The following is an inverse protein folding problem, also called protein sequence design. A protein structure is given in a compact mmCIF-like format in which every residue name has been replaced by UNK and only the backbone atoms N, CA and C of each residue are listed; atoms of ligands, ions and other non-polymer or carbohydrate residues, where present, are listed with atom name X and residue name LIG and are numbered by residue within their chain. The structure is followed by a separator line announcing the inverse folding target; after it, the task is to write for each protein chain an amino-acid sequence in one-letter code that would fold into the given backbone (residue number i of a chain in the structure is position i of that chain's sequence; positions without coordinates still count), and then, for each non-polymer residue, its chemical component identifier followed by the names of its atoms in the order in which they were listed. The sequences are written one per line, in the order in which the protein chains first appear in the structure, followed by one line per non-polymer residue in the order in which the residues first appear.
data_IF_736931051227
#
_entry.id   IF_736931051227
#
_cell.length_a   1.000
_cell.length_b   1.000
_cell.length_c   1.000
_cell.angle_alpha   90.00
_cell.angle_beta   90.00
_cell.angle_gamma   90.00
#
_symmetry.space_group_name_H-M   'P 1'
#
loop_
_entity.id
_entity.type
_entity.pdbx_description
1 polymer ?
#
# COMPACT_ATOMS: atom_id res chain seq x y z
N UNK A 1 24.07 28.68 47.65
CA UNK A 1 23.98 27.83 46.22
C UNK A 1 23.07 27.09 46.05
N UNK A 2 22.08 27.30 45.75
CA UNK A 2 20.60 26.90 45.45
C UNK A 2 20.57 25.64 44.23
N UNK A 3 20.73 24.59 44.22
CA UNK A 3 20.63 23.57 42.84
C UNK A 3 19.00 23.20 42.70
N UNK A 4 18.37 23.49 41.64
CA UNK A 4 16.93 23.71 41.18
C UNK A 4 17.12 22.04 40.77
N UNK A 5 16.63 21.51 40.88
CA UNK A 5 16.44 19.89 40.52
C UNK A 5 14.99 20.07 39.19
N UNK A 6 15.09 20.41 38.38
CA UNK A 6 14.03 20.37 37.59
C UNK A 6 14.00 18.54 36.97
N UNK A 7 12.47 18.47 37.65
CA UNK A 7 12.16 16.65 36.77
C UNK A 7 12.32 16.63 35.08
N UNK A 8 13.16 15.77 35.13
CA UNK A 8 12.86 15.66 33.72
C UNK A 8 11.65 14.73 33.26
N UNK A 9 10.61 15.67 32.75
CA UNK A 9 8.95 14.71 32.57
C UNK A 9 9.12 14.01 31.56
N UNK A 10 9.58 12.74 31.96
CA UNK A 10 9.22 11.56 31.08
C UNK A 10 7.92 11.74 30.10
N UNK A 11 8.21 11.94 29.00
CA UNK A 11 6.73 11.86 28.34
C UNK A 11 6.53 10.58 28.18
N UNK A 12 5.36 10.23 29.21
CA UNK A 12 4.93 8.54 29.19
C UNK A 12 4.60 8.42 27.34
N UNK A 13 5.18 7.28 26.72
CA UNK A 13 4.61 6.77 25.45
C UNK A 13 3.14 6.41 25.69
N UNK A 14 2.82 7.39 25.25
CA UNK A 14 0.87 6.64 25.39
C UNK A 14 1.04 5.37 24.26
N UNK A 15 0.02 4.44 25.40
CA UNK A 15 -0.09 2.77 25.02
C UNK A 15 -0.66 3.63 23.50
N UNK A 16 0.16 2.28 22.50
CA UNK A 16 -1.24 2.74 21.48
C UNK A 16 -2.52 2.38 21.50
N UNK A 17 -3.47 2.70 20.33
CA UNK A 17 -4.87 2.23 20.43
C UNK A 17 -4.76 0.97 19.87
N UNK A 18 -5.88 0.16 20.35
CA UNK A 18 -6.03 -0.94 19.60
C UNK A 18 -7.61 -0.87 19.68
N UNK A 19 -7.45 -1.87 17.67
CA UNK A 19 -8.87 -1.89 17.03
C UNK A 19 -9.29 -2.98 17.05
N UNK A 20 -10.51 -3.40 17.73
CA UNK A 20 -11.10 -5.16 16.51
C UNK A 20 -11.96 -4.49 15.10
N UNK A 21 -11.82 -5.83 14.86
CA UNK A 21 -13.00 -5.73 13.29
C UNK A 21 -14.39 -6.29 13.79
N UNK A 22 -15.20 -6.21 12.82
CA UNK A 22 -16.29 -6.87 12.69
C UNK A 22 -16.55 -7.16 10.97
N UNK A 23 -16.77 -8.41 10.71
CA UNK A 23 -17.33 -8.40 9.22
C UNK A 23 -18.61 -8.54 9.52
N UNK A 24 -18.74 -7.27 8.48
CA UNK A 24 -20.18 -6.64 7.77
C UNK A 24 -20.62 -7.51 6.77
N UNK A 25 -19.79 -7.67 5.84
CA UNK A 25 -20.28 -8.58 4.60
C UNK A 25 -19.19 -9.48 4.01
N UNK A 26 -19.41 -10.31 3.18
CA UNK A 26 -18.46 -10.96 2.52
C UNK A 26 -18.96 -11.40 1.17
N UNK A 27 -18.19 -11.18 0.09
CA UNK A 27 -18.15 -11.43 -1.34
C UNK A 27 -17.20 -12.84 -1.85
N UNK A 28 -17.89 -12.95 -2.90
CA UNK A 28 -16.67 -13.76 -3.69
C UNK A 28 -15.76 -13.07 -4.43
N UNK A 29 -14.84 -14.39 -4.32
CA UNK A 29 -13.28 -13.90 -4.64
C UNK A 29 -12.44 -14.91 -5.31
N UNK A 30 -11.99 -14.62 -6.53
CA UNK A 30 -10.98 -15.37 -7.64
C UNK A 30 -9.92 -15.80 -6.39
N UNK A 31 -10.58 -17.44 -6.42
CA UNK A 31 -9.32 -18.52 -5.42
C UNK A 31 -8.14 -18.57 -5.56
N UNK A 32 -7.74 -18.10 -6.96
CA UNK A 32 -6.54 -18.20 -7.65
C UNK A 32 -5.57 -16.54 -7.57
N UNK A 33 -6.11 -15.35 -7.60
CA UNK A 33 -5.27 -14.47 -7.18
C UNK A 33 -4.59 -14.30 -6.08
N UNK A 34 -3.60 -14.15 -6.14
CA UNK A 34 -2.47 -13.84 -4.96
C UNK A 34 -2.40 -12.52 -4.73
N UNK A 35 -3.63 -11.54 -4.08
CA UNK A 35 -3.60 -10.26 -3.81
C UNK A 35 -2.63 -9.69 -3.36
N UNK A 36 -2.17 -8.68 -3.84
CA UNK A 36 -0.73 -8.27 -3.51
C UNK A 36 -1.83 -6.36 -2.96
N UNK A 37 -2.17 -5.85 -4.06
CA UNK A 37 -2.60 -4.68 -3.66
C UNK A 37 -4.35 -4.66 -3.68
N UNK A 38 -5.03 -3.84 -3.32
CA UNK A 38 -6.95 -3.94 -3.27
C UNK A 38 -6.94 -2.41 -2.83
N UNK A 39 -7.92 -2.04 -3.54
CA UNK A 39 -8.70 -0.90 -3.18
C UNK A 39 -10.16 -0.75 -3.68
N UNK A 40 -10.91 -0.22 -3.14
CA UNK A 40 -12.49 0.11 -3.52
C UNK A 40 -12.87 1.30 -4.22
N UNK A 41 -13.52 1.49 -5.39
CA UNK A 41 -13.73 2.57 -6.12
C UNK A 41 -15.21 2.30 -6.76
N UNK A 42 -15.87 3.51 -6.79
CA UNK A 42 -17.31 3.39 -7.35
C UNK A 42 -17.90 2.30 -7.44
N UNK A 43 -18.23 1.48 -6.24
CA UNK A 43 -18.65 -0.36 -6.48
C UNK A 43 -18.28 -1.31 -6.92
N UNK A 44 -16.82 -1.06 -7.35
CA UNK A 44 -15.70 -2.18 -7.82
C UNK A 44 -14.44 -2.14 -6.80
N UNK A 45 -13.91 -3.72 -6.69
CA UNK A 45 -12.64 -3.47 -6.05
C UNK A 45 -11.81 -3.65 -7.36
N UNK A 46 -10.44 -3.04 -7.34
CA UNK A 46 -9.22 -3.18 -7.96
C UNK A 46 -8.82 -3.82 -7.50
N UNK A 47 -7.72 -5.06 -7.97
CA UNK A 47 -6.83 -6.24 -7.64
C UNK A 47 -5.85 -6.02 -8.12
N UNK A 48 -4.50 -5.73 -7.70
CA UNK A 48 -3.38 -6.22 -8.40
C UNK A 48 -2.78 -7.46 -7.49
N UNK A 49 -2.58 -8.03 -7.96
CA UNK A 49 -1.77 -9.43 -8.12
C UNK A 49 -0.19 -10.15 -8.24
N UNK A 50 0.65 -10.75 -7.78
CA UNK A 50 1.72 -11.58 -7.16
C UNK A 50 1.62 -12.60 -8.56
N UNK A 51 2.99 -13.12 -8.48
CA UNK A 51 3.27 -13.97 -9.29
C UNK A 51 3.88 -14.12 -10.42
N UNK A 52 5.14 -14.56 -10.80
CA UNK A 52 5.45 -14.13 -12.34
C UNK A 52 4.92 -14.74 -13.56
N UNK A 53 4.56 -14.16 -14.48
CA UNK A 53 3.99 -14.66 -15.23
C UNK A 53 2.14 -14.60 -15.65
N UNK A 54 1.90 -14.31 -14.21
CA UNK A 54 0.53 -14.41 -13.64
C UNK A 54 -0.02 -13.36 -12.56
N UNK A 55 0.82 -12.50 -12.72
CA UNK A 55 0.31 -11.06 -12.05
C UNK A 55 -0.48 -10.33 -13.28
N UNK A 56 -1.34 -9.23 -12.53
CA UNK A 56 -2.42 -8.63 -13.12
C UNK A 56 -2.89 -7.75 -12.57
N UNK A 57 -3.44 -6.69 -13.32
CA UNK A 57 -4.22 -5.90 -12.36
C UNK A 57 -5.26 -5.65 -13.14
N UNK A 58 -6.80 -5.93 -12.29
CA UNK A 58 -8.20 -6.11 -12.27
C UNK A 58 -9.32 -5.57 -11.78
N UNK A 59 -10.00 -5.12 -12.53
CA UNK A 59 -11.40 -4.75 -12.22
C UNK A 59 -12.20 -5.50 -11.84
N UNK A 60 -13.12 -5.76 -10.40
CA UNK A 60 -13.71 -7.07 -9.76
C UNK A 60 -15.07 -6.32 -9.37
N UNK A 61 -16.37 -7.29 -10.18
CA UNK A 61 -17.56 -6.91 -9.54
C UNK A 61 -17.63 -7.63 -8.41
N UNK A 62 -17.96 -6.74 -6.92
CA UNK A 62 -18.20 -7.03 -5.86
C UNK A 62 -19.63 -8.21 -5.64
N UNK A 63 -20.16 -8.29 -6.47
CA UNK A 63 -20.63 -9.60 -6.09
C UNK A 63 -21.21 -10.63 -6.90
N UNK A 64 -20.13 -11.02 -7.56
CA UNK A 64 -20.24 -12.00 -8.29
C UNK A 64 -18.80 -12.90 -8.51
N UNK A 65 -17.69 -11.40 -7.80
CA UNK A 65 -15.95 -11.57 -7.65
C UNK A 65 -15.57 -12.10 -9.09
N UNK A 66 -16.12 -11.37 -10.25
CA UNK A 66 -16.00 -12.39 -11.57
C UNK A 66 -15.19 -10.06 -11.86
N UNK A 67 -13.78 -10.84 -12.97
CA UNK A 67 -13.06 -9.35 -13.69
C UNK A 67 -13.79 -9.12 -14.43
N UNK A 68 -14.26 -7.63 -14.41
CA UNK A 68 -14.64 -7.05 -15.44
C UNK A 68 -13.78 -6.70 -16.50
N UNK A 69 -12.45 -5.83 -15.98
CA UNK A 69 -11.15 -5.57 -16.96
C UNK A 69 -10.30 -6.79 -16.24
N UNK A 70 -9.30 -6.98 -16.86
CA UNK A 70 -8.05 -7.66 -16.63
C UNK A 70 -6.97 -7.42 -17.32
N UNK A 71 -5.76 -6.46 -16.60
CA UNK A 71 -4.45 -6.56 -17.42
C UNK A 71 -3.21 -6.90 -17.16
N UNK A 72 -2.80 -8.00 -17.82
CA UNK A 72 -1.63 -8.89 -17.33
C UNK A 72 -0.58 -7.99 -17.10
N UNK A 73 0.47 -8.36 -16.63
CA UNK A 73 1.99 -7.79 -16.40
C UNK A 73 2.69 -8.41 -17.43
N UNK A 74 3.77 -7.96 -17.88
CA UNK A 74 4.81 -9.13 -18.25
C UNK A 74 5.27 -9.78 -17.58
N UNK A 75 5.45 -11.28 -18.12
CA UNK A 75 6.15 -12.45 -17.47
C UNK A 75 7.15 -12.30 -16.36
N UNK A 76 7.98 -11.23 -16.84
CA UNK A 76 9.40 -11.18 -15.96
C UNK A 76 8.83 -10.30 -14.54
N UNK A 77 7.33 -9.54 -14.51
CA UNK A 77 7.31 -9.09 -13.37
C UNK A 77 6.17 -9.60 -12.32
N UNK A 78 6.75 -9.64 -11.01
CA UNK A 78 5.91 -9.94 -9.63
C UNK A 78 5.00 -8.29 -9.81
N UNK A 79 3.71 -8.47 -9.68
CA UNK A 79 2.86 -7.45 -9.18
C UNK A 79 2.47 -7.17 -8.00
N UNK A 80 3.06 -6.04 -6.85
CA UNK A 80 2.56 -5.88 -5.75
C UNK A 80 1.30 -4.50 -5.72
N UNK A 81 1.54 -3.89 -4.79
CA UNK A 81 0.54 -2.71 -3.98
C UNK A 81 0.03 -2.00 -5.49
N UNK A 82 -1.05 -1.71 -5.28
CA UNK A 82 -1.66 -0.40 -6.44
C UNK A 82 -2.46 0.54 -5.40
N UNK A 83 -2.79 1.95 -5.97
CA UNK A 83 -3.15 3.11 -5.63
C UNK A 83 -3.68 3.64 -6.69
N UNK A 84 -5.07 4.24 -6.43
CA UNK A 84 -5.60 5.09 -7.53
C UNK A 84 -5.42 6.45 -7.29
N UNK A 85 -4.78 7.33 -7.68
CA UNK A 85 -4.86 8.70 -7.87
C UNK A 85 -5.41 9.64 -8.95
N UNK A 86 -6.62 10.24 -8.59
CA UNK A 86 -7.58 10.74 -9.90
C UNK A 86 -7.76 9.71 -10.78
N UNK A 87 -7.12 9.77 -12.04
CA UNK A 87 -7.75 8.79 -12.99
C UNK A 87 -6.65 8.09 -13.33
N UNK A 88 -5.41 7.92 -12.37
CA UNK A 88 -4.32 7.24 -12.80
C UNK A 88 -4.08 6.09 -11.66
N UNK A 89 -3.89 4.53 -11.79
CA UNK A 89 -4.08 3.39 -11.53
C UNK A 89 -2.14 3.71 -11.23
N UNK A 90 -1.50 3.37 -10.08
CA UNK A 90 -0.07 3.23 -9.87
C UNK A 90 0.33 1.64 -9.84
N UNK A 91 0.90 0.73 -9.85
CA UNK A 91 1.43 -0.67 -9.58
C UNK A 91 2.98 -0.75 -9.30
N UNK A 92 3.02 -1.10 -8.07
CA UNK A 92 4.36 -1.54 -7.98
C UNK A 92 4.72 -2.66 -8.50
N UNK A 93 5.81 -3.09 -8.46
CA UNK A 93 6.55 -3.83 -8.68
C UNK A 93 7.46 -4.59 -8.00
N UNK A 94 8.21 -6.09 -6.99
CA UNK A 94 8.80 -6.10 -5.90
C UNK A 94 10.30 -5.86 -5.94
N UNK A 95 10.50 -6.84 -6.85
CA UNK A 95 12.34 -6.57 -7.10
C UNK A 95 12.97 -5.85 -8.61
N UNK A 96 11.74 -5.13 -9.36
CA UNK A 96 12.14 -5.12 -10.80
C UNK A 96 11.85 -3.44 -10.61
N UNK A 97 11.78 -2.39 -9.70
CA UNK A 97 12.22 -1.32 -9.03
C UNK A 97 11.18 -0.59 -10.59
N UNK A 98 10.09 -1.02 -11.07
CA UNK A 98 9.24 -0.60 -11.76
C UNK A 98 7.87 -0.14 -11.50
N UNK A 99 7.30 0.99 -11.36
CA UNK A 99 6.24 1.73 -11.18
C UNK A 99 5.34 1.57 -12.88
N UNK A 100 3.87 0.95 -13.50
CA UNK A 100 3.52 0.79 -13.84
C UNK A 100 2.16 1.81 -13.32
N UNK A 101 2.07 2.76 -14.34
CA UNK A 101 0.95 3.76 -14.31
C UNK A 101 0.02 3.39 -15.95
N UNK A 102 -1.74 3.45 -15.14
CA UNK A 102 -1.91 2.96 -15.81
C UNK A 102 -3.51 4.10 -16.27
N UNK A 103 -4.18 4.47 -17.14
CA UNK A 103 -5.43 5.05 -17.08
C UNK A 103 -7.00 4.20 -16.63
N UNK A 104 -7.54 4.52 -15.68
CA UNK A 104 -8.14 4.13 -14.46
C UNK A 104 -9.68 3.52 -15.68
N UNK A 105 -9.91 3.71 -16.81
CA UNK A 105 -11.17 3.35 -17.16
C UNK A 105 -10.45 2.46 -18.67
N UNK A 106 -9.17 2.47 -19.22
CA UNK A 106 -8.92 1.77 -20.10
C UNK A 106 -7.99 0.73 -19.81
N UNK A 107 -7.29 0.71 -18.73
CA UNK A 107 -6.37 -0.18 -18.61
C UNK A 107 -4.94 0.12 -19.28
N UNK A 108 -5.20 1.24 -19.84
CA UNK A 108 -4.01 1.30 -20.81
C UNK A 108 -2.43 2.17 -20.46
N UNK A 109 -1.27 1.31 -20.64
CA UNK A 109 -0.46 1.91 -19.72
C UNK A 109 -0.21 2.84 -20.56
N UNK A 110 -0.23 4.37 -19.69
CA UNK A 110 -0.04 5.61 -20.03
C UNK A 110 1.22 5.98 -19.08
N UNK A 111 1.98 5.22 -18.30
CA UNK A 111 3.53 5.88 -18.00
C UNK A 111 4.45 4.52 -17.19
N UNK A 112 5.35 5.08 -16.68
CA UNK A 112 6.03 4.42 -15.70
C UNK A 112 6.94 5.31 -14.79
N UNK A 113 7.38 4.72 -13.64
CA UNK A 113 8.24 5.66 -12.98
C UNK A 113 9.65 4.43 -12.57
N UNK A 114 10.27 5.05 -11.86
CA UNK A 114 11.69 4.12 -11.56
C UNK A 114 11.24 4.36 -9.90
N UNK A 115 11.35 2.96 -8.82
CA UNK A 115 11.46 2.70 -7.67
C UNK A 115 13.07 2.48 -7.62
N UNK A 116 13.44 3.45 -6.13
CA UNK A 116 14.83 3.18 -5.89
C UNK A 116 14.91 1.64 -4.72
N UNK A 117 13.62 1.39 -4.07
CA UNK A 117 13.63 0.48 -3.29
C UNK A 117 12.84 -0.81 -3.95
N UNK A 118 12.48 -1.60 -3.32
CA UNK A 118 11.55 -2.65 -3.20
C UNK A 118 10.12 -2.09 -2.95
N UNK A 119 8.80 -2.41 -4.03
CA UNK A 119 7.85 -2.15 -3.92
C UNK A 119 6.68 -2.91 -3.50
N UNK A 120 6.45 -2.75 -2.15
CA UNK A 120 5.50 -3.84 -1.29
C UNK A 120 3.64 -3.23 -1.41
N UNK A 121 3.55 -2.49 -0.41
CA UNK A 121 2.31 -1.72 -0.41
C UNK A 121 2.45 0.04 -1.14
N UNK A 122 1.14 -0.05 -1.35
CA UNK A 122 0.84 1.53 -1.78
C UNK A 122 -0.29 2.22 -1.30
N UNK A 123 -0.35 3.33 -0.83
CA UNK A 123 -1.63 4.23 -0.47
C UNK A 123 -1.49 5.84 -0.89
N UNK A 124 -2.47 6.47 -0.88
CA UNK A 124 -2.77 8.08 -1.23
C UNK A 124 -3.51 8.63 -0.07
N UNK A 125 -2.82 9.47 0.56
CA UNK A 125 -3.19 10.45 1.47
C UNK A 125 -4.05 11.48 1.45
N UNK A 126 -4.00 11.34 -0.11
CA UNK A 126 -4.88 12.88 -0.69
C UNK A 126 -3.99 13.89 -1.51
N UNK A 127 -2.84 13.63 -1.06
CA UNK A 127 -1.49 14.81 -1.32
C UNK A 127 -0.18 14.16 -1.72
N UNK A 128 0.05 13.08 -1.40
CA UNK A 128 1.22 12.06 -1.72
C UNK A 128 0.85 10.76 -1.79
N UNK A 129 1.55 9.80 -2.57
CA UNK A 129 1.80 7.97 -2.34
C UNK A 129 2.42 8.03 -1.06
N UNK A 130 2.25 6.40 -0.27
CA UNK A 130 2.70 5.84 0.38
C UNK A 130 3.08 4.90 0.00
N UNK A 131 4.50 4.46 0.67
CA UNK A 131 4.72 3.33 -0.38
C UNK A 131 5.89 2.34 1.05
N UNK A 132 5.59 1.44 1.29
CA UNK A 132 6.41 0.24 1.94
C UNK A 132 7.12 -0.28 1.27
N UNK A 133 8.88 -0.98 1.77
CA UNK A 133 9.19 -2.12 1.02
C UNK A 133 9.75 -2.81 1.45
N UNK A 134 9.23 -3.32 2.91
CA UNK A 134 9.30 -4.48 3.84
C UNK A 134 10.15 -4.34 5.24
N UNK A 135 11.01 -2.71 5.04
CA UNK A 135 11.48 -2.62 6.01
C UNK A 135 10.23 -1.81 6.99
N UNK A 136 10.70 -1.09 8.23
CA UNK A 136 10.12 -0.04 9.36
C UNK A 136 9.74 1.27 9.14
N UNK A 137 10.57 1.97 7.52
CA UNK A 137 10.27 2.78 6.47
C UNK A 137 9.05 2.94 6.09
N UNK A 138 8.12 4.06 6.00
CA UNK A 138 7.11 4.47 5.26
C UNK A 138 7.48 5.41 4.10
N UNK A 139 7.43 5.55 3.26
CA UNK A 139 8.10 6.49 2.18
C UNK A 139 6.69 7.77 1.19
N UNK A 140 6.52 8.78 1.47
CA UNK A 140 6.05 9.71 0.94
C UNK A 140 6.49 10.38 -0.14
N UNK A 141 6.06 10.19 -0.98
CA UNK A 141 6.42 10.64 -2.95
C UNK A 141 5.11 11.41 -3.42
N UNK A 142 6.00 12.32 -4.11
CA UNK A 142 5.07 13.06 -5.49
C UNK A 142 4.37 12.22 -5.78
N UNK A 143 2.87 12.50 -6.44
CA UNK A 143 2.43 10.82 -7.46
C UNK A 143 2.79 11.47 -9.26
N UNK A 144 3.28 12.49 -9.40
CA UNK A 144 3.58 13.17 -10.40
C UNK A 144 4.68 12.65 -10.85
N UNK A 145 5.83 12.71 -10.00
CA UNK A 145 7.38 12.25 -10.27
C UNK A 145 7.83 11.34 -9.68
N UNK A 146 7.14 10.85 -8.97
CA UNK A 146 7.50 9.38 -7.87
C UNK A 146 8.42 9.67 -7.16
N UNK A 147 9.08 10.97 -7.40
CA UNK A 147 10.06 11.42 -6.20
C UNK A 147 9.46 11.33 -4.99
N UNK A 148 10.63 10.85 -3.92
CA UNK A 148 11.01 11.02 -2.36
C UNK A 148 10.60 12.00 -1.80
N UNK A 149 9.78 12.67 -0.53
CA UNK A 149 9.28 14.13 0.13
C UNK A 149 10.13 13.65 1.12
N UNK A 150 9.41 12.48 1.85
CA UNK A 150 9.97 12.44 3.15
C UNK A 150 9.52 11.05 3.49
N UNK A 151 10.23 10.76 4.89
CA UNK A 151 10.23 9.13 5.25
C UNK A 151 9.34 9.47 6.81
N UNK A 152 8.99 8.25 7.26
CA UNK A 152 8.26 8.17 8.38
C UNK A 152 8.89 6.78 9.39
N UNK A 153 10.10 6.67 10.21
CA UNK A 153 9.70 5.30 10.98
C UNK A 153 8.55 5.07 11.81
N UNK A 154 8.25 3.56 11.77
CA UNK A 154 7.22 3.32 12.33
C UNK A 154 7.62 2.20 13.16
N UNK A 155 7.24 2.45 14.72
CA UNK A 155 8.17 1.97 15.61
C UNK A 155 6.51 1.26 16.57
N UNK A 156 7.11 0.40 17.62
CA UNK A 156 5.93 -0.01 18.66
C UNK A 156 7.18 0.19 19.90
N UNK A 157 6.85 0.93 21.23
CA UNK A 157 7.35 1.30 22.39
C UNK A 157 9.07 1.35 21.77
N UNK A 158 9.30 2.21 21.05
CA UNK A 158 10.76 2.47 20.41
C UNK A 158 11.55 1.27 19.21
N UNK A 159 10.85 0.25 19.20
CA UNK A 159 11.49 -0.95 18.60
C UNK A 159 10.43 -0.49 16.98
N UNK A 160 11.65 -0.57 16.01
CA UNK A 160 11.44 -0.58 14.64
C UNK A 160 10.41 -2.17 14.04
N UNK A 161 9.40 -1.42 13.89
CA UNK A 161 8.37 -2.91 12.64
C UNK A 161 8.58 -2.76 11.13
N UNK A 162 8.97 -4.12 11.53
CA UNK A 162 9.32 -4.49 10.07
C UNK A 162 8.97 -5.02 9.04
N UNK A 163 8.23 -5.33 8.04
CA UNK A 163 7.91 -6.25 6.99
C UNK A 163 6.91 -5.72 6.87
N UNK A 164 6.83 -4.05 6.71
CA UNK A 164 5.38 -3.36 6.23
C UNK A 164 4.83 -4.10 5.18
N UNK A 165 4.33 -4.31 4.62
CA UNK A 165 3.47 -4.67 3.44
C UNK A 165 2.04 -3.87 2.72
N UNK A 166 1.07 -4.04 2.06
CA UNK A 166 0.08 -3.45 1.59
C UNK A 166 -0.25 -2.50 3.24
N UNK A 167 -0.71 -1.26 2.32
CA UNK A 167 -1.14 -0.31 2.76
C UNK A 167 -2.31 0.35 2.15
N UNK A 168 -2.89 0.85 3.61
CA UNK A 168 -4.43 1.47 3.23
C UNK A 168 -4.48 2.79 3.96
N UNK A 169 -5.03 4.26 3.78
CA UNK A 169 -5.00 5.18 4.08
C UNK A 169 -6.53 5.21 4.35
N UNK A 170 -6.57 5.58 5.86
CA UNK A 170 -7.94 6.06 6.36
C UNK A 170 -8.22 6.69 7.59
N UNK A 171 -9.14 7.57 7.40
CA UNK A 171 -9.67 8.61 8.34
C UNK A 171 -8.29 9.32 9.07
N UNK A 172 -7.42 9.58 8.27
CA UNK A 172 -5.49 10.32 8.37
C UNK A 172 -4.85 9.51 9.39
N UNK A 173 -5.10 8.12 9.22
CA UNK A 173 -3.60 6.98 9.63
C UNK A 173 -3.75 5.90 8.31
N UNK A 174 -2.69 5.86 9.01
CA UNK A 174 -1.90 4.64 7.54
C UNK A 174 -2.10 3.15 8.57
N UNK A 175 -2.88 1.92 7.50
CA UNK A 175 -3.17 0.93 8.25
C UNK A 175 -1.78 0.14 7.53
N UNK A 176 -1.40 -1.15 7.75
CA UNK A 176 -0.42 -1.79 6.94
C UNK A 176 -0.66 -2.99 7.91
N UNK A 177 -0.49 -4.18 6.71
CA UNK A 177 -0.24 -5.24 7.24
C UNK A 177 0.70 -5.36 7.61
N UNK A 178 1.57 -6.36 8.51
CA UNK A 178 3.22 -6.75 8.69
C UNK A 178 2.98 -8.05 8.09
N UNK A 179 3.74 -8.07 7.55
CA UNK A 179 3.99 -9.91 6.46
C UNK A 179 4.45 -10.81 7.66
N UNK A 180 4.24 -11.80 7.90
CA UNK A 180 3.91 -13.27 8.04
C UNK A 180 3.61 -13.25 10.44
N UNK A 181 3.13 -11.86 10.03
CA UNK A 181 1.87 -11.72 11.38
C UNK A 181 0.74 -11.96 11.39
N UNK A 182 0.20 -12.66 12.49
CA UNK A 182 -1.36 -12.58 12.48
C UNK A 182 -2.07 -11.38 13.17
#
# INVERSE_FOLDING_TARGET
MLTLFLPLNGMAQEEPVRYGFRVVNTYPHDITAFTQGLFYHEGYLYEGTGKRGQSRLSKVNLDDGSAIMNKPLGQRYFGEGIELVGDKIYQLTWQSHMVFVYDKESFEQIGTHYNATEGWGLAYDGEQLILSDGSHELQFLDPESFAPSRKVQVTLNGNPIVNLNELEYINGEVWANVWQTD
#
